data_IF_035775233048
#
_entry.id   IF_035775233048
#
_cell.length_a   1.000
_cell.length_b   1.000
_cell.length_c   1.000
_cell.angle_alpha   90.00
_cell.angle_beta   90.00
_cell.angle_gamma   90.00
#
_symmetry.space_group_name_H-M   'P 1'
#
loop_
_entity.id
_entity.type
_entity.pdbx_description
1 polymer ?
#
# COMPACT_ATOMS: atom_id res chain seq x y z
N UNK A 1 -26.48 4.90 -8.63
CA UNK A 1 -26.72 5.99 -8.48
C UNK A 1 -25.46 6.95 -7.72
N UNK A 2 -24.97 8.09 -7.95
CA UNK A 2 -24.02 8.08 -6.57
C UNK A 2 -24.20 10.25 -7.01
N UNK A 3 -25.19 10.36 -6.82
CA UNK A 3 -25.63 11.75 -6.33
C UNK A 3 -25.50 11.71 -4.41
N UNK A 4 -25.38 12.57 -3.72
CA UNK A 4 -25.16 12.79 -2.35
C UNK A 4 -24.46 12.09 -2.00
N UNK A 5 -22.95 12.09 -2.20
CA UNK A 5 -21.86 11.72 -1.92
C UNK A 5 -20.93 12.51 -1.02
N UNK A 6 -21.38 14.25 -1.82
CA UNK A 6 -20.70 14.76 -1.41
C UNK A 6 -20.68 15.30 0.50
N UNK A 7 -21.46 15.19 0.96
CA UNK A 7 -21.86 15.49 2.51
C UNK A 7 -20.40 14.57 3.29
N UNK A 8 -20.34 13.55 2.52
CA UNK A 8 -19.57 12.59 3.37
C UNK A 8 -17.94 12.87 2.52
N UNK A 9 -17.88 13.01 1.46
CA UNK A 9 -16.35 13.01 0.84
C UNK A 9 -15.97 14.54 0.01
N UNK A 10 -16.81 15.47 -0.07
CA UNK A 10 -16.76 16.59 -0.65
C UNK A 10 -17.25 16.26 -2.40
N UNK A 11 -16.64 17.13 -3.27
CA UNK A 11 -17.19 17.46 -4.57
C UNK A 11 -16.37 16.18 -5.54
N UNK A 12 -17.16 15.05 -6.14
CA UNK A 12 -16.37 14.38 -7.42
C UNK A 12 -15.55 14.71 -8.34
N UNK A 13 -14.27 14.33 -8.32
CA UNK A 13 -13.14 14.65 -9.21
C UNK A 13 -12.59 15.62 -8.65
N UNK A 14 -12.05 15.99 -7.07
CA UNK A 14 -11.44 16.65 -6.58
C UNK A 14 -10.13 16.30 -6.30
N UNK A 15 -9.04 16.02 -6.32
CA UNK A 15 -7.65 15.49 -5.84
C UNK A 15 -7.71 16.19 -4.13
N UNK A 16 -8.46 17.38 -4.00
CA UNK A 16 -7.87 18.12 -2.63
C UNK A 16 -8.36 17.19 -1.73
N UNK A 17 -9.14 16.14 -1.94
CA UNK A 17 -9.88 15.47 -0.69
C UNK A 17 -8.94 14.01 -0.41
N UNK A 18 -8.06 13.84 -0.88
CA UNK A 18 -7.87 12.28 -1.27
C UNK A 18 -6.32 12.77 -1.03
N UNK A 19 -6.03 11.02 -0.30
CA UNK A 19 -5.04 11.00 0.46
C UNK A 19 -3.85 9.72 -0.45
N UNK A 20 -2.80 9.38 -0.60
CA UNK A 20 -2.25 8.14 -1.02
C UNK A 20 -2.54 7.14 0.31
N UNK A 21 -3.53 5.58 -0.34
CA UNK A 21 -3.29 5.06 0.27
C UNK A 21 -2.68 3.43 -0.02
N UNK A 22 -1.24 2.86 0.97
CA UNK A 22 -0.93 2.27 0.26
C UNK A 22 -1.69 0.49 0.95
N UNK A 23 -2.02 -0.48 0.03
CA UNK A 23 -3.10 -1.50 0.62
C UNK A 23 -2.86 -2.71 -0.18
N UNK A 24 -2.26 -4.32 -0.09
CA UNK A 24 -2.22 -5.19 -1.20
C UNK A 24 -0.85 -4.62 -2.02
N UNK A 25 0.40 -3.85 -1.33
CA UNK A 25 1.20 -4.08 -1.97
C UNK A 25 1.12 -2.86 -3.30
N UNK A 26 0.01 -1.92 -3.05
CA UNK A 26 -0.27 -0.99 -4.49
C UNK A 26 -0.22 0.39 -3.37
N UNK A 27 0.25 1.73 -3.93
CA UNK A 27 -0.63 2.70 -3.30
C UNK A 27 -1.75 3.33 -4.33
N UNK A 28 -2.94 3.56 -3.84
CA UNK A 28 -4.12 4.13 -4.84
C UNK A 28 -4.72 5.39 -4.37
N UNK A 29 -4.99 6.20 -5.06
CA UNK A 29 -5.36 7.28 -4.37
C UNK A 29 -7.29 7.01 -3.85
N UNK A 30 -7.15 7.33 -2.67
CA UNK A 30 -8.48 7.20 -2.03
C UNK A 30 -8.68 8.48 -1.06
N UNK A 31 -10.23 8.55 -0.72
CA UNK A 31 -11.02 10.27 0.05
C UNK A 31 -10.02 9.91 1.68
N UNK A 32 -9.91 11.31 1.63
CA UNK A 32 -9.03 11.38 3.49
C UNK A 32 -10.30 10.52 4.32
N UNK A 33 -11.71 10.57 4.35
CA UNK A 33 -12.77 10.22 5.15
C UNK A 33 -13.15 8.99 5.09
N UNK A 34 -12.60 8.61 4.39
CA UNK A 34 -13.27 6.91 4.11
C UNK A 34 -11.85 5.97 3.65
N UNK A 35 -10.39 7.02 3.74
CA UNK A 35 -9.42 5.70 3.93
C UNK A 35 -9.50 4.58 5.16
N UNK A 36 -9.63 4.97 6.17
CA UNK A 36 -9.56 4.56 7.45
C UNK A 36 -10.59 3.47 7.31
N UNK A 37 -11.82 3.61 6.65
CA UNK A 37 -12.77 2.18 6.22
C UNK A 37 -12.16 0.71 5.64
N UNK A 38 -11.65 1.77 4.66
CA UNK A 38 -10.63 0.84 3.56
C UNK A 38 -9.63 -0.25 4.23
N UNK A 39 -8.83 0.72 4.44
CA UNK A 39 -7.65 0.25 5.78
C UNK A 39 -7.91 -0.83 6.92
N UNK A 40 -8.94 -0.56 7.44
CA UNK A 40 -9.54 -2.12 8.28
C UNK A 40 -10.17 -3.37 7.67
N UNK A 41 -10.87 -2.53 6.57
CA UNK A 41 -11.16 -4.13 5.50
C UNK A 41 -9.89 -4.36 4.94
N UNK A 42 -9.38 -3.89 4.22
CA UNK A 42 -7.37 -4.82 4.13
C UNK A 42 -6.85 -5.65 4.74
N UNK A 43 -6.32 -4.72 6.27
CA UNK A 43 -6.24 -5.67 7.05
C UNK A 43 -6.98 -7.05 7.51
N UNK A 44 -8.10 -6.98 7.79
CA UNK A 44 -8.71 -8.25 7.68
C UNK A 44 -8.57 -9.46 6.18
N UNK A 45 -8.64 -8.80 5.32
CA UNK A 45 -8.30 -9.15 4.06
C UNK A 45 -7.27 -9.78 3.95
N UNK A 46 -5.92 -9.55 4.71
CA UNK A 46 -4.54 -10.08 4.62
C UNK A 46 -4.07 -11.41 4.94
N UNK A 47 -5.60 -11.87 5.59
CA UNK A 47 -5.55 -13.05 6.05
C UNK A 47 -6.14 -14.49 5.64
N UNK A 48 -6.65 -13.56 4.38
CA UNK A 48 -7.36 -14.53 3.66
C UNK A 48 -6.59 -14.82 2.32
N UNK A 49 -6.39 -16.29 2.17
CA UNK A 49 -5.17 -16.78 0.74
C UNK A 49 -5.52 -15.93 -0.09
N UNK A 50 -6.08 -14.84 -0.48
CA UNK A 50 -6.43 -14.56 -2.16
C UNK A 50 -5.41 -13.66 -2.75
N UNK A 51 -5.15 -13.58 -4.24
CA UNK A 51 -4.04 -12.63 -4.54
C UNK A 51 -4.58 -11.80 -4.95
N UNK A 52 -4.64 -10.50 -4.22
CA UNK A 52 -4.83 -9.07 -5.04
C UNK A 52 -3.76 -8.51 -5.80
N UNK A 53 -3.52 -8.74 -6.91
CA UNK A 53 -2.66 -8.33 -8.01
C UNK A 53 -3.36 -6.50 -8.79
N UNK A 54 -4.46 -6.43 -8.56
CA UNK A 54 -5.28 -5.65 -9.21
C UNK A 54 -6.23 -4.55 -8.36
N UNK A 55 -5.95 -3.74 -7.85
CA UNK A 55 -6.94 -3.00 -7.45
C UNK A 55 -6.94 -1.85 -7.80
N UNK A 56 -7.91 -0.96 -8.18
CA UNK A 56 -8.62 0.10 -8.60
C UNK A 56 -9.31 1.09 -7.70
N UNK A 57 -9.18 2.43 -8.21
CA UNK A 57 -9.60 3.37 -7.27
C UNK A 57 -9.91 4.61 -7.83
N UNK A 58 -9.75 6.09 -7.72
CA UNK A 58 -9.92 7.33 -8.09
C UNK A 58 -9.90 6.65 -9.92
N UNK A 59 -11.15 6.96 -10.28
CA UNK A 59 -11.53 7.18 -11.38
C UNK A 59 -13.25 8.45 -11.97
N UNK A 60 -12.24 9.83 -12.37
CA UNK A 60 -13.09 10.53 -12.81
C UNK A 60 -14.53 10.43 -13.79
N UNK A 61 -15.19 9.96 -13.67
CA UNK A 61 -16.25 9.05 -14.39
C UNK A 61 -17.67 9.29 -14.40
N UNK A 62 -18.48 9.40 -15.33
CA UNK A 62 -19.69 9.19 -15.43
C UNK A 62 -20.13 7.84 -15.44
N UNK A 63 -21.46 7.36 -14.87
CA UNK A 63 -21.90 6.12 -15.24
C UNK A 63 -22.10 5.95 -16.69
N UNK A 64 -22.40 4.98 -17.28
CA UNK A 64 -22.71 4.48 -18.61
C UNK A 64 -24.07 5.17 -19.54
N UNK A 65 -24.92 5.76 -18.51
CA UNK A 65 -25.80 6.22 -18.50
C UNK A 65 -25.79 7.93 -18.82
N UNK A 66 -24.74 8.48 -18.45
CA UNK A 66 -24.41 9.76 -18.42
C UNK A 66 -25.05 10.49 -17.29
N UNK A 67 -26.01 9.86 -16.50
CA UNK A 67 -27.03 10.55 -15.49
C UNK A 67 -26.39 10.68 -14.04
N UNK A 68 -25.42 9.85 -13.72
CA UNK A 68 -24.79 10.33 -12.68
C UNK A 68 -23.13 9.82 -12.71
N UNK A 69 -22.48 10.93 -11.63
CA UNK A 69 -21.23 10.22 -11.34
C UNK A 69 -21.18 8.84 -11.17
N UNK A 70 -19.71 8.04 -11.25
CA UNK A 70 -19.41 6.83 -10.30
C UNK A 70 -18.70 6.90 -8.97
N UNK A 71 -19.09 6.15 -7.88
CA UNK A 71 -18.62 6.74 -7.29
C UNK A 71 -16.89 6.65 -6.76
N UNK A 72 -16.19 6.26 -7.28
CA UNK A 72 -14.85 5.69 -8.18
C UNK A 72 -14.60 7.86 -8.63
N UNK A 73 -15.39 8.70 -8.85
CA UNK A 73 -15.44 9.86 -9.35
C UNK A 73 -14.88 10.57 -7.39
N UNK A 74 -15.31 10.12 -6.59
CA UNK A 74 -15.11 10.56 -4.66
C UNK A 74 -14.15 9.90 -4.45
N UNK A 75 -13.39 9.03 -5.15
CA UNK A 75 -12.55 7.57 -4.22
C UNK A 75 -13.12 7.20 -3.16
N UNK A 76 -13.97 6.89 -3.04
CA UNK A 76 -14.57 6.49 -2.43
C UNK A 76 -15.32 4.58 -2.60
N UNK A 77 -14.67 4.37 -3.74
CA UNK A 77 -14.64 2.63 -4.52
C UNK A 77 -13.59 2.09 -4.54
N UNK A 78 -13.60 0.59 -4.62
CA UNK A 78 -12.17 0.11 -4.92
C UNK A 78 -12.88 -1.24 -6.29
N UNK A 79 -11.97 -1.30 -7.37
CA UNK A 79 -12.52 -2.73 -7.82
C UNK A 79 -11.29 -3.30 -7.52
N UNK A 80 -11.72 -4.70 -7.19
CA UNK A 80 -10.46 -5.70 -7.31
C UNK A 80 -10.57 -6.73 -8.80
N UNK A 81 -9.27 -6.80 -8.47
CA UNK A 81 -8.87 -8.02 -9.73
C UNK A 81 -10.09 -7.85 -11.27
N UNK A 82 -10.25 -6.70 -11.37
CA UNK A 82 -11.21 -6.62 -12.51
C UNK A 82 -11.22 -7.76 -13.62
N UNK A 83 -10.31 -8.69 -13.91
CA UNK A 83 -10.14 -9.22 -15.54
C UNK A 83 -10.47 -10.68 -14.50
N UNK A 84 -10.88 -10.90 -13.37
CA UNK A 84 -11.23 -12.13 -13.14
C UNK A 84 -12.69 -12.18 -11.90
N UNK A 85 -12.81 -10.77 -12.02
CA UNK A 85 -14.64 -10.43 -11.21
C UNK A 85 -14.91 -9.43 -12.11
N UNK A 86 -15.31 -9.99 -13.03
CA UNK A 86 -16.14 -8.87 -14.23
C UNK A 86 -17.78 -8.34 -13.90
N UNK A 87 -17.77 -7.20 -14.64
CA UNK A 87 -19.14 -6.82 -15.10
C UNK A 87 -20.01 -7.99 -15.73
N UNK A 88 -21.11 -7.94 -15.22
CA UNK A 88 -21.82 -8.83 -15.57
C UNK A 88 -23.55 -8.51 -15.50
N UNK A 89 -23.98 -9.02 -16.79
CA UNK A 89 -25.66 -8.86 -16.96
C UNK A 89 -25.93 -10.10 -16.12
N UNK A 90 -26.17 -10.75 -15.48
CA UNK A 90 -26.82 -12.42 -15.35
C UNK A 90 -25.77 -13.01 -14.03
N UNK A 91 -25.48 -14.22 -13.87
CA UNK A 91 -24.81 -14.88 -13.19
C UNK A 91 -23.38 -14.13 -12.80
N UNK A 92 -23.34 -14.43 -11.50
CA UNK A 92 -22.15 -13.71 -10.36
C UNK A 92 -20.89 -14.54 -11.06
N UNK A 93 -19.45 -13.74 -11.59
CA UNK A 93 -18.55 -14.51 -12.03
C UNK A 93 -17.69 -13.53 -11.18
N UNK A 94 -16.90 -14.59 -10.12
CA UNK A 94 -15.82 -13.70 -9.00
C UNK A 94 -15.17 -15.72 -9.15
N UNK A 95 -13.77 -15.01 -8.76
CA UNK A 95 -12.63 -15.68 -7.76
C UNK A 95 -12.52 -15.42 -6.16
N UNK A 96 -13.14 -14.31 -6.13
CA UNK A 96 -13.18 -13.78 -4.68
C UNK A 96 -14.09 -15.01 -3.32
N UNK A 97 -12.92 -15.49 -2.25
CA UNK A 97 -13.36 -15.97 -1.29
C UNK A 97 -14.55 -15.19 -0.77
N UNK A 98 -15.58 -15.98 -0.26
CA UNK A 98 -16.90 -15.14 0.79
C UNK A 98 -16.46 -14.47 1.84
N UNK A 99 -15.30 -14.75 2.41
CA UNK A 99 -14.64 -14.47 3.56
C UNK A 99 -14.07 -13.41 2.84
N UNK A 100 -13.32 -13.16 2.12
CA UNK A 100 -12.59 -11.92 1.68
C UNK A 100 -13.38 -11.01 1.21
N UNK A 101 -14.92 -11.23 0.38
CA UNK A 101 -15.94 -10.17 0.69
C UNK A 101 -16.66 -9.50 1.82
N UNK A 102 -16.49 -10.50 2.72
CA UNK A 102 -16.84 -10.09 4.48
C UNK A 102 -15.87 -9.16 4.78
N UNK A 103 -14.70 -9.65 4.72
CA UNK A 103 -13.68 -8.32 5.11
C UNK A 103 -14.18 -6.96 4.83
N UNK A 104 -14.48 -6.30 3.87
CA UNK A 104 -14.87 -5.02 3.40
C UNK A 104 -16.52 -5.30 3.51
N UNK A 105 -17.18 -6.06 3.94
CA UNK A 105 -18.58 -5.48 4.00
C UNK A 105 -18.46 -5.11 5.28
N UNK A 106 -18.08 -5.84 6.39
CA UNK A 106 -17.69 -5.80 7.89
C UNK A 106 -17.63 -4.15 8.21
N UNK A 107 -16.64 -4.16 7.15
CA UNK A 107 -16.43 -2.30 7.46
C UNK A 107 -17.10 -1.40 6.83
N UNK A 108 -17.95 -1.43 6.09
CA UNK A 108 -19.57 -0.73 5.80
C UNK A 108 -19.30 -0.47 4.03
N UNK A 109 -18.43 -1.45 3.28
CA UNK A 109 -18.74 -1.39 1.81
C UNK A 109 -19.56 -1.70 1.16
N UNK A 110 -20.81 -1.99 0.56
CA UNK A 110 -21.64 -2.06 -0.35
C UNK A 110 -21.03 -3.02 -1.06
N UNK A 111 -20.79 -4.45 -1.76
CA UNK A 111 -20.54 -5.35 -2.86
C UNK A 111 -21.52 -5.44 -3.88
N UNK A 112 -20.93 -4.87 -5.38
CA UNK A 112 -21.60 -4.72 -6.44
C UNK A 112 -21.81 -6.49 -7.00
N UNK A 113 -21.39 -7.47 -6.53
CA UNK A 113 -21.36 -8.65 -6.27
C UNK A 113 -22.86 -9.32 -6.02
N UNK A 114 -23.56 -8.47 -5.20
CA UNK A 114 -24.54 -8.64 -4.45
C UNK A 114 -26.00 -8.21 -4.54
N UNK A 115 -25.78 -6.94 -6.42
CA UNK A 115 -26.57 -6.49 -6.70
C UNK A 115 -27.64 -7.15 -7.34
N UNK A 116 -28.80 -7.18 -7.83
CA UNK A 116 -29.52 -7.78 -8.14
C UNK A 116 -30.09 -8.49 -9.44
N UNK A 117 -30.04 -7.55 -10.84
CA UNK A 117 -30.22 -7.43 -11.86
C UNK A 117 -28.84 -7.47 -13.00
N UNK A 118 -27.79 -6.89 -12.21
CA UNK A 118 -26.11 -6.77 -12.60
C UNK A 118 -25.31 -6.91 -11.84
N UNK A 119 -23.94 -7.25 -12.22
CA UNK A 119 -22.85 -7.90 -11.02
C UNK A 119 -22.05 -7.10 -11.27
N UNK A 120 -21.48 -6.70 -10.42
CA UNK A 120 -19.97 -5.89 -10.45
C UNK A 120 -19.19 -6.50 -9.44
N UNK A 121 -18.69 -7.53 -10.14
CA UNK A 121 -18.37 -8.31 -8.85
C UNK A 121 -16.71 -8.12 -8.04
N UNK A 122 -15.97 -6.78 -9.10
CA UNK A 122 -15.08 -6.57 -8.76
C UNK A 122 -14.92 -5.26 -7.42
N UNK A 123 -16.66 -4.60 -7.70
CA UNK A 123 -16.78 -3.56 -6.89
C UNK A 123 -17.11 -3.18 -5.47
N UNK A 124 -15.99 -2.67 -4.81
CA UNK A 124 -16.59 -2.40 -3.46
C UNK A 124 -16.70 -0.80 -3.04
N UNK A 125 -17.75 -0.12 -2.62
CA UNK A 125 -18.26 0.84 -2.39
C UNK A 125 -18.90 1.81 -0.83
N UNK A 126 -17.90 2.80 -0.71
CA UNK A 126 -19.07 3.18 0.90
C UNK A 126 -20.44 3.79 0.34
N UNK A 127 -21.09 4.36 -1.07
CA UNK A 127 -21.82 4.68 -1.39
C UNK A 127 -23.19 4.40 -0.39
N UNK A 128 -24.46 4.63 0.05
CA UNK A 128 -25.43 4.07 0.19
C UNK A 128 -25.99 3.74 -0.47
N UNK A 129 -26.83 4.04 -1.71
CA UNK A 129 -27.05 3.74 -2.57
C UNK A 129 -26.52 2.38 -3.49
N UNK A 130 -25.44 1.91 -3.08
CA UNK A 130 -24.38 1.33 -3.70
C UNK A 130 -24.65 -0.25 -2.38
N UNK A 131 -25.23 0.27 -1.09
CA UNK A 131 -25.01 -0.84 0.18
C UNK A 131 -24.13 -0.26 0.55
N UNK A 132 -23.37 0.47 0.95
CA UNK A 132 -22.40 0.99 1.98
C UNK A 132 -22.88 2.03 3.16
N UNK A 133 -22.13 1.98 4.01
CA UNK A 133 -22.49 2.36 5.27
C UNK A 133 -21.48 3.41 5.77
N UNK A 134 -21.30 4.57 5.42
CA UNK A 134 -20.38 5.98 5.43
C UNK A 134 -19.64 6.02 6.75
N UNK A 135 -18.53 5.84 7.09
CA UNK A 135 -18.43 6.49 8.57
C UNK A 135 -16.89 7.19 8.23
N UNK A 136 -17.56 8.49 8.09
CA UNK A 136 -16.15 9.66 7.59
C UNK A 136 -15.82 9.76 8.91
N UNK A 137 -13.79 9.67 8.86
CA UNK A 137 -13.17 10.02 9.66
C UNK A 137 -11.78 10.63 9.15
N UNK A 138 -11.22 11.39 9.72
CA UNK A 138 -9.61 11.96 9.51
C UNK A 138 -9.11 10.76 9.66
N UNK A 139 -8.41 10.38 7.99
CA UNK A 139 -7.14 9.90 7.95
C UNK A 139 -5.89 9.67 8.62
N UNK A 140 -6.19 8.15 9.48
CA UNK A 140 -5.02 7.66 10.48
C UNK A 140 -3.59 7.47 10.06
N UNK A 141 -3.04 8.02 10.04
CA UNK A 141 -1.20 7.56 9.03
C UNK A 141 -0.94 6.33 9.99
N UNK A 142 -1.39 6.29 11.50
CA UNK A 142 -0.91 5.23 12.12
C UNK A 142 -1.55 4.10 11.84
N UNK A 143 -3.06 4.31 11.78
CA UNK A 143 -3.40 2.84 11.24
C UNK A 143 -2.79 2.75 9.65
N UNK A 144 -2.74 3.78 8.69
CA UNK A 144 -1.59 3.36 7.49
C UNK A 144 -0.35 2.72 7.73
N UNK A 145 0.01 3.14 8.65
CA UNK A 145 1.58 2.21 8.74
C UNK A 145 1.34 1.27 9.52
N UNK A 146 0.48 1.01 10.39
CA UNK A 146 0.00 -0.89 10.28
C UNK A 146 -0.55 -1.52 9.60
N UNK A 147 -1.38 -1.22 8.57
CA UNK A 147 -1.64 -2.06 7.31
C UNK A 147 -0.58 -2.41 6.65
N UNK A 148 0.25 -1.28 6.34
CA UNK A 148 1.45 -1.85 5.45
C UNK A 148 2.35 -2.69 6.52
N UNK A 149 2.65 -2.53 7.39
CA UNK A 149 3.16 -3.60 8.34
C UNK A 149 2.96 -5.13 8.25
N UNK A 150 1.48 -5.31 8.64
CA UNK A 150 0.40 -5.89 8.28
C UNK A 150 0.89 -7.17 7.27
N UNK A 151 0.30 -6.12 5.95
CA UNK A 151 1.06 -6.53 4.69
C UNK A 151 2.36 -7.17 4.67
N UNK A 152 3.09 -6.53 5.07
CA UNK A 152 4.67 -6.77 4.61
C UNK A 152 4.66 -8.32 5.39
N UNK A 153 4.55 -8.27 6.65
CA UNK A 153 4.54 -9.62 7.39
C UNK A 153 4.13 -11.03 7.01
N UNK A 154 3.11 -11.08 6.01
CA UNK A 154 1.99 -11.99 5.62
C UNK A 154 2.44 -12.17 4.20
N UNK A 155 3.24 -11.13 3.44
CA UNK A 155 3.01 -11.59 2.27
C UNK A 155 4.98 -11.18 1.38
N UNK A 156 5.56 -11.21 2.40
CA UNK A 156 7.26 -11.50 2.37
C UNK A 156 7.88 -9.98 2.12
N UNK A 157 7.15 -8.72 2.59
CA UNK A 157 7.95 -7.52 2.65
C UNK A 157 8.76 -6.60 2.05
N UNK A 158 7.61 -6.32 0.99
CA UNK A 158 8.25 -5.12 0.18
C UNK A 158 7.18 -3.84 -0.09
N UNK A 159 7.17 -2.51 0.75
CA UNK A 159 6.23 -2.06 0.29
C UNK A 159 6.83 -0.78 -0.99
N UNK A 160 5.81 -1.13 -2.18
CA UNK A 160 6.06 -0.51 -3.30
C UNK A 160 6.32 0.72 -3.67
N UNK A 161 6.35 1.71 -2.25
CA UNK A 161 7.05 2.73 -1.92
C UNK A 161 8.31 3.04 -1.30
N UNK A 162 8.73 1.52 -0.90
CA UNK A 162 10.14 1.73 -0.05
C UNK A 162 10.54 1.04 -1.72
N UNK A 163 10.13 0.67 -2.43
CA UNK A 163 10.59 0.59 -3.95
C UNK A 163 10.70 1.74 -5.09
N UNK A 164 10.52 2.96 -4.57
CA UNK A 164 10.85 3.99 -5.85
C UNK A 164 12.62 4.38 -5.65
N UNK A 165 13.24 3.46 -6.73
CA UNK A 165 14.82 3.51 -6.21
C UNK A 165 14.98 5.34 -6.37
N UNK A 166 16.04 5.65 -5.82
CA UNK A 166 16.32 7.69 -6.08
C UNK A 166 15.87 7.63 -7.67
N UNK A 167 15.17 8.97 -7.80
CA UNK A 167 15.44 10.08 -8.33
C UNK A 167 16.29 11.32 -7.74
N UNK A 168 17.86 11.79 -8.13
CA UNK A 168 19.12 11.12 -8.77
C UNK A 168 20.11 10.28 -7.84
N UNK A 169 20.43 9.73 -8.36
CA UNK A 169 21.48 8.32 -8.27
C UNK A 169 22.62 9.06 -8.33
N UNK A 170 23.74 8.87 -6.99
CA UNK A 170 24.86 9.37 -7.45
C UNK A 170 25.43 7.98 -7.48
N UNK A 171 26.58 7.97 -8.65
CA UNK A 171 27.20 6.46 -9.01
C UNK A 171 28.00 5.97 -7.66
N UNK A 172 28.19 5.09 -8.14
CA UNK A 172 29.21 3.61 -6.84
C UNK A 172 30.63 3.97 -6.50
N UNK A 173 30.39 4.35 -5.45
CA UNK A 173 32.55 4.91 -4.81
C UNK A 173 32.74 3.64 -3.77
N UNK A 174 33.79 3.78 -4.05
CA UNK A 174 34.52 2.76 -2.98
C UNK A 174 34.09 2.92 -1.75
N UNK A 175 33.85 1.43 -1.11
CA UNK A 175 32.99 1.02 0.37
C UNK A 175 34.23 1.63 1.39
N UNK A 176 33.81 2.15 2.49
CA UNK A 176 34.59 2.30 3.78
C UNK A 176 34.66 0.73 4.01
N UNK A 177 35.76 0.70 4.97
CA UNK A 177 36.46 -0.11 5.39
C UNK A 177 35.13 -0.71 6.19
N UNK A 178 34.63 -2.17 5.92
CA UNK A 178 33.79 -3.00 6.96
C UNK A 178 34.28 -2.77 8.55
N UNK A 179 32.93 -2.68 9.37
CA UNK A 179 33.27 -1.90 10.82
C UNK A 179 33.78 -3.05 11.41
N UNK A 180 33.61 -4.79 11.02
CA UNK A 180 33.87 -5.84 11.01
C UNK A 180 32.66 -6.66 12.36
N UNK A 181 31.29 -5.79 12.40
CA UNK A 181 30.39 -6.25 12.92
C UNK A 181 29.03 -6.10 12.17
N UNK A 182 28.20 -7.07 12.04
CA UNK A 182 27.05 -6.80 11.53
C UNK A 182 25.80 -6.09 12.55
N UNK A 183 25.08 -5.30 11.21
CA UNK A 183 24.29 -4.31 12.13
C UNK A 183 22.57 -5.07 11.71
N UNK A 184 21.75 -4.82 12.31
CA UNK A 184 20.83 -5.65 12.76
C UNK A 184 19.58 -4.46 14.11
N UNK A 185 18.39 -4.95 13.80
CA UNK A 185 17.52 -3.90 14.97
C UNK A 185 17.43 -4.56 15.97
N UNK A 186 18.09 -5.85 16.41
CA UNK A 186 18.16 -6.68 17.39
C UNK A 186 18.74 -5.92 18.40
N UNK A 187 20.09 -5.72 18.17
CA UNK A 187 21.12 -4.96 18.64
C UNK A 187 21.18 -3.25 18.50
N UNK A 188 20.53 -2.70 17.45
CA UNK A 188 20.41 -1.38 17.25
C UNK A 188 19.31 -0.54 17.06
N UNK A 189 18.17 -1.01 17.56
CA UNK A 189 17.30 -0.66 17.23
C UNK A 189 16.88 0.74 18.59
N UNK A 190 17.71 0.26 19.75
CA UNK A 190 17.18 1.10 20.97
C UNK A 190 18.62 2.24 21.45
N UNK A 191 18.92 1.44 20.53
CA UNK A 191 21.09 2.51 20.41
C UNK A 191 21.18 2.94 19.27
N UNK A 192 21.80 4.39 19.24
CA UNK A 192 22.64 4.67 18.25
C UNK A 192 23.94 4.15 17.96
N UNK A 193 24.20 4.15 16.36
CA UNK A 193 26.01 3.64 16.45
C UNK A 193 26.64 4.39 15.06
N UNK A 194 27.70 4.86 14.99
CA UNK A 194 28.10 5.41 13.96
C UNK A 194 28.24 5.28 12.62
N UNK A 195 28.36 4.02 12.32
CA UNK A 195 28.58 3.06 11.29
C UNK A 195 26.76 2.75 11.14
N UNK A 196 25.78 2.52 11.81
CA UNK A 196 24.54 2.36 11.30
C UNK A 196 24.20 3.72 10.66
N UNK A 197 24.55 4.77 11.33
CA UNK A 197 24.35 6.15 10.77
C UNK A 197 25.26 6.19 8.95
N UNK A 198 26.10 6.04 8.98
CA UNK A 198 27.28 5.92 7.67
C UNK A 198 26.29 5.27 7.06
N UNK A 199 25.87 4.10 6.97
CA UNK A 199 24.75 3.34 5.99
C UNK A 199 23.58 3.66 5.67
N UNK A 200 23.07 4.64 6.76
CA UNK A 200 21.70 4.81 6.36
C UNK A 200 22.23 6.23 5.55
N UNK A 201 23.10 6.90 5.86
CA UNK A 201 23.31 8.45 5.19
C UNK A 201 24.06 7.54 3.18
N UNK A 202 24.44 6.59 3.27
CA UNK A 202 24.54 6.09 2.17
C UNK A 202 23.74 5.15 1.56
N UNK A 203 22.47 4.72 2.19
CA UNK A 203 21.07 4.80 1.70
C UNK A 203 20.79 5.97 1.06
N UNK A 204 20.16 7.04 2.25
CA UNK A 204 19.90 8.05 1.27
C UNK A 204 20.78 9.12 0.35
N UNK A 205 21.83 8.96 0.06
CA UNK A 205 22.27 9.33 -0.90
C UNK A 205 22.07 8.85 -1.96
N UNK A 206 21.80 7.52 -1.84
CA UNK A 206 21.02 6.24 -2.92
C UNK A 206 19.33 6.48 -2.62
N UNK A 207 19.03 7.79 -2.90
CA UNK A 207 17.81 7.78 -2.22
C UNK A 207 16.55 7.21 -2.50
N UNK A 208 17.39 6.32 -1.03
CA UNK A 208 16.20 5.54 0.12
C UNK A 208 15.89 6.30 1.04
N UNK A 209 14.46 6.54 1.27
CA UNK A 209 13.77 7.43 2.00
C UNK A 209 13.97 7.30 3.35
N UNK A 210 14.97 7.29 4.50
CA UNK A 210 15.36 7.35 5.33
C UNK A 210 16.17 8.57 6.59
N UNK A 211 15.49 9.26 7.51
CA UNK A 211 16.61 9.50 8.49
C UNK A 211 17.73 8.63 8.82
N UNK A 212 18.84 9.76 8.77
CA UNK A 212 19.83 8.81 8.91
C UNK A 212 20.07 8.91 11.00
N UNK A 213 19.62 8.43 11.94
CA UNK A 213 19.89 8.72 13.04
C UNK A 213 20.34 7.76 13.86
N UNK A 214 20.95 7.09 13.40
CA UNK A 214 22.20 6.02 13.77
C UNK A 214 21.18 5.00 14.56
N UNK A 215 20.13 4.56 14.42
CA UNK A 215 19.54 3.79 15.36
C UNK A 215 18.91 2.51 14.41
N UNK A 216 18.88 1.38 14.42
CA UNK A 216 18.15 0.59 13.19
C UNK A 216 17.19 0.08 13.69
N UNK A 217 15.98 1.12 13.01
CA UNK A 217 14.72 0.95 13.52
C UNK A 217 14.40 -0.39 12.39
N UNK A 218 12.80 -0.31 12.66
CA UNK A 218 11.94 -1.51 11.84
C UNK A 218 12.16 -0.99 10.60
N UNK A 219 11.88 0.75 10.28
CA UNK A 219 12.13 0.99 9.14
C UNK A 219 13.58 0.88 8.08
N UNK A 220 14.87 1.12 8.80
CA UNK A 220 16.03 0.68 8.68
C UNK A 220 16.04 -0.62 7.85
N UNK A 221 15.56 -2.31 8.88
CA UNK A 221 15.77 -3.17 8.16
C UNK A 221 14.82 -3.42 7.01
N UNK A 222 13.79 -2.71 6.83
CA UNK A 222 12.67 -2.93 5.48
C UNK A 222 13.66 -2.49 4.81
N UNK A 223 14.42 -1.20 4.49
CA UNK A 223 15.30 -0.83 3.41
C UNK A 223 16.45 -1.70 3.41
N UNK A 224 16.84 -1.88 4.47
CA UNK A 224 18.07 -3.06 4.25
C UNK A 224 17.40 -4.24 3.28
N UNK A 225 16.51 -4.61 4.08
CA UNK A 225 16.04 -5.93 3.08
C UNK A 225 15.20 -5.69 1.32
N UNK A 226 14.79 -4.88 1.27
CA UNK A 226 14.61 -4.55 -0.21
C UNK A 226 15.74 -4.02 -0.99
N UNK A 227 17.05 -3.77 -0.10
CA UNK A 227 18.41 -3.41 -0.72
C UNK A 227 18.87 -4.62 -1.53
N UNK A 228 18.38 -5.89 -0.34
CA UNK A 228 19.26 -7.26 -0.65
C UNK A 228 18.53 -7.67 -1.50
N UNK A 229 16.94 -7.55 -1.57
CA UNK A 229 16.38 -7.94 -2.85
C UNK A 229 16.85 -7.74 -4.29
N UNK A 230 17.31 -6.29 -4.20
CA UNK A 230 17.34 -5.64 -5.05
C UNK A 230 18.89 -6.23 -6.05
N UNK A 231 19.66 -6.14 -5.23
CA UNK A 231 21.09 -6.87 -5.23
C UNK A 231 20.94 -8.49 -5.18
N UNK A 232 20.02 -9.36 -5.07
CA UNK A 232 19.97 -10.15 -5.33
C UNK A 232 21.25 -11.02 -4.01
N UNK A 233 21.03 -10.74 -3.07
CA UNK A 233 21.76 -10.95 -2.01
C UNK A 233 20.74 -11.79 -0.73
N UNK A 234 21.22 -12.67 -0.06
CA UNK A 234 20.29 -13.64 1.17
C UNK A 234 19.44 -12.22 2.15
N UNK A 235 18.34 -12.52 1.89
CA UNK A 235 17.69 -11.42 2.44
C UNK A 235 17.04 -11.56 4.36
N UNK A 236 18.19 -11.09 4.94
CA UNK A 236 18.24 -11.37 6.15
C UNK A 236 18.08 -9.97 7.29
N UNK A 237 17.61 -8.98 6.65
CA UNK A 237 17.81 -7.31 7.16
C UNK A 237 18.94 -7.14 8.23
N UNK A 238 19.74 -7.72 7.90
CA UNK A 238 21.41 -7.48 8.48
C UNK A 238 22.39 -7.15 7.21
N UNK A 239 23.22 -5.87 7.84
CA UNK A 239 24.19 -5.02 7.03
C UNK A 239 25.30 -5.87 7.72
N UNK A 240 25.78 -7.27 6.58
CA UNK A 240 26.84 -8.36 6.90
C UNK A 240 28.00 -7.06 5.94
N UNK A 241 29.31 -8.10 5.77
CA UNK A 241 29.94 -7.45 4.66
C UNK A 241 29.48 -7.51 3.44
N UNK A 242 28.60 -8.07 2.98
CA UNK A 242 28.26 -8.12 1.61
C UNK A 242 27.30 -7.27 1.22
N UNK A 243 26.48 -7.10 2.36
CA UNK A 243 25.52 -5.93 2.16
C UNK A 243 26.06 -4.31 2.49
N UNK A 244 27.10 -4.40 2.86
CA UNK A 244 27.65 -2.94 2.95
C UNK A 244 28.47 -2.71 2.12
N UNK A 245 28.88 -3.55 1.60
CA UNK A 245 30.09 -3.51 0.54
C UNK A 245 29.21 -3.01 -0.97
N UNK A 246 27.86 -3.24 -1.04
CA UNK A 246 27.34 -3.41 -2.49
C UNK A 246 26.56 -2.53 -1.95
N UNK A 247 26.09 -1.68 -0.95
CA UNK A 247 25.46 -0.02 -1.14
C UNK A 247 26.34 1.10 -1.58
N UNK A 248 27.51 0.64 -0.85
CA UNK A 248 28.37 1.67 -1.62
C UNK A 248 29.06 1.26 -3.20
N UNK A 249 29.41 0.35 -3.38
CA UNK A 249 30.54 0.18 -5.15
C UNK A 249 28.89 -0.34 -6.07
N UNK A 250 27.59 -0.97 -5.84
CA UNK A 250 26.77 -1.60 -6.68
C UNK A 250 26.22 -0.24 -7.62
N UNK A 251 26.18 -0.74 -8.60
CA UNK A 251 25.41 0.42 -9.94
C UNK A 251 23.97 0.35 -9.17
N UNK A 252 23.54 1.29 -9.45
CA UNK A 252 22.28 1.75 -9.39
C UNK A 252 21.41 1.04 -10.20
N UNK A 253 20.64 -0.08 -10.01
CA UNK A 253 19.68 -0.57 -10.95
C UNK A 253 18.23 -0.12 -10.59
#
# INVERSE_FOLDING_TARGET
MASGLEPYYGNHCQRQFHVPVTVFGKTISFDRRAANQLLRAVMKAYEIPYQVYRIESFNCRQTTSGKSWSTHAWAAAVDINPEKNPFTTGALKTDMPSDFVECFTSEGFGWGGGWRSVKDAMHFSLAPNEGGRPKPHGFDRALQQAAIELWMDRHGGVNPEINVGPTPKKPGKKAPTFPGYDMDRERYSRKEDDNVRLFQERLAERGWNLDPTGKFNQATEQIVRAFQREKRLFVDGVVGKNTWRLIWEADIT
#
